data_IF_823291818878
#
_entry.id   IF_823291818878
#
_cell.length_a   1.000
_cell.length_b   1.000
_cell.length_c   1.000
_cell.angle_alpha   90.00
_cell.angle_beta   90.00
_cell.angle_gamma   90.00
#
_symmetry.space_group_name_H-M   'P 1'
#
loop_
_entity.id
_entity.type
_entity.pdbx_description
1 polymer ?
#
# COMPACT_ATOMS: atom_id res chain seq x y z
N UNK A 1 25.88 36.26 25.55
CA UNK A 1 25.07 35.23 26.07
C UNK A 1 23.81 35.89 26.49
N UNK A 2 22.64 35.55 25.32
CA UNK A 2 21.49 36.22 25.50
C UNK A 2 20.57 35.41 26.30
N UNK A 3 19.81 36.00 27.43
CA UNK A 3 19.27 35.50 28.75
C UNK A 3 17.91 35.43 28.56
N UNK A 4 17.76 34.94 27.80
CA UNK A 4 15.92 34.44 27.22
C UNK A 4 15.93 33.17 27.82
N UNK A 5 14.17 33.05 28.67
CA UNK A 5 14.09 32.29 29.28
C UNK A 5 13.00 30.70 28.56
N UNK A 6 13.36 30.57 27.53
CA UNK A 6 12.98 29.72 26.96
C UNK A 6 12.48 28.28 27.14
N UNK A 7 11.87 27.87 27.38
CA UNK A 7 11.37 26.22 27.44
C UNK A 7 12.52 25.22 26.83
N UNK A 8 13.24 24.76 27.75
CA UNK A 8 14.50 23.83 27.27
C UNK A 8 14.01 22.42 27.56
N UNK A 9 13.92 20.84 26.89
CA UNK A 9 14.08 19.92 27.34
C UNK A 9 14.21 19.59 28.59
N UNK A 10 13.11 19.26 30.29
CA UNK A 10 13.65 19.47 30.89
C UNK A 10 13.83 17.86 31.47
N UNK A 11 13.40 16.88 30.79
CA UNK A 11 13.37 15.64 30.89
C UNK A 11 13.73 14.67 29.65
N UNK A 12 14.36 13.70 29.95
CA UNK A 12 14.38 13.10 28.34
C UNK A 12 13.21 12.30 27.72
N UNK A 13 12.69 11.67 26.34
CA UNK A 13 11.69 11.54 25.92
C UNK A 13 11.77 10.06 26.32
N UNK A 14 10.93 9.46 26.62
CA UNK A 14 10.88 7.80 27.04
C UNK A 14 9.86 7.60 25.95
N UNK A 15 10.36 7.22 24.95
CA UNK A 15 9.52 5.92 24.01
C UNK A 15 9.22 4.93 24.27
N UNK A 16 9.69 4.44 25.28
CA UNK A 16 9.12 2.77 25.81
C UNK A 16 9.73 1.47 24.43
N UNK A 17 10.71 2.05 24.23
CA UNK A 17 11.04 0.78 22.15
C UNK A 17 11.36 -0.20 23.45
N UNK A 18 11.93 -0.34 24.30
CA UNK A 18 12.31 -1.54 24.97
C UNK A 18 10.80 -2.80 25.41
N UNK A 19 9.96 -2.19 25.39
CA UNK A 19 8.20 -2.78 25.31
C UNK A 19 7.96 -3.03 23.77
N UNK A 20 8.26 -3.09 22.75
CA UNK A 20 8.07 -3.21 21.55
C UNK A 20 7.88 -4.36 21.11
N UNK A 21 6.85 -4.99 20.12
CA UNK A 21 6.27 -6.42 19.97
C UNK A 21 7.47 -6.95 19.10
N UNK A 22 8.45 -6.15 19.03
CA UNK A 22 9.37 -6.65 17.57
C UNK A 22 10.88 -7.17 17.87
N UNK A 23 11.45 -7.06 19.34
CA UNK A 23 11.92 -7.31 19.61
C UNK A 23 12.76 -8.90 19.71
N UNK A 24 11.32 -9.77 20.05
CA UNK A 24 11.65 -11.39 20.08
C UNK A 24 12.11 -11.77 18.22
N UNK A 25 11.13 -11.00 17.28
CA UNK A 25 11.11 -11.39 15.99
C UNK A 25 12.66 -10.67 15.32
N UNK A 26 13.12 -9.93 16.20
CA UNK A 26 14.39 -8.98 15.81
C UNK A 26 15.73 -10.25 16.16
N UNK A 27 15.68 -10.71 17.39
CA UNK A 27 16.05 -11.68 18.21
C UNK A 27 16.51 -12.98 17.07
N UNK A 28 15.46 -13.30 16.30
CA UNK A 28 15.29 -14.48 15.54
C UNK A 28 15.40 -14.14 14.22
N UNK A 29 15.05 -13.18 13.91
CA UNK A 29 16.39 -12.27 12.19
C UNK A 29 17.39 -12.25 12.29
N UNK A 30 18.06 -11.97 13.75
CA UNK A 30 19.90 -12.16 13.39
C UNK A 30 20.60 -12.90 12.41
N UNK A 31 20.20 -13.73 12.06
CA UNK A 31 21.36 -14.75 10.98
C UNK A 31 21.03 -13.91 9.97
N UNK A 32 19.62 -13.85 9.36
CA UNK A 32 19.54 -13.02 8.18
C UNK A 32 20.06 -11.69 8.34
N UNK A 33 19.98 -10.66 9.67
CA UNK A 33 20.68 -9.27 9.72
C UNK A 33 21.86 -9.26 9.53
N UNK A 34 22.44 -10.61 9.88
CA UNK A 34 23.82 -10.41 10.23
C UNK A 34 24.74 -11.46 8.67
N UNK A 35 23.38 -11.16 7.60
CA UNK A 35 23.95 -11.57 6.15
C UNK A 35 24.80 -13.24 6.24
N UNK A 36 24.64 -14.15 7.33
CA UNK A 36 24.50 -15.73 7.94
C UNK A 36 23.18 -16.41 7.06
N UNK A 37 22.29 -15.97 6.75
CA UNK A 37 21.14 -16.64 6.27
C UNK A 37 20.63 -16.07 5.37
N UNK A 38 19.41 -16.39 4.08
CA UNK A 38 19.16 -15.62 3.24
C UNK A 38 17.21 -15.54 3.74
N UNK A 39 17.25 -16.11 4.37
CA UNK A 39 15.95 -16.10 4.85
C UNK A 39 15.11 -16.86 6.13
N UNK A 40 14.33 -16.06 7.15
CA UNK A 40 13.88 -16.46 8.11
C UNK A 40 12.01 -16.48 7.69
N UNK A 41 11.49 -17.14 8.72
CA UNK A 41 9.89 -16.98 8.97
C UNK A 41 9.81 -17.52 10.50
N UNK A 42 9.53 -16.94 11.37
CA UNK A 42 8.88 -16.75 12.18
C UNK A 42 7.31 -16.47 12.62
N UNK A 43 6.61 -16.87 13.74
CA UNK A 43 5.56 -17.22 14.30
C UNK A 43 4.99 -16.29 15.31
N UNK A 44 4.22 -15.60 15.34
CA UNK A 44 3.76 -14.68 16.53
C UNK A 44 2.35 -13.99 17.08
N UNK A 45 2.12 -13.39 17.74
CA UNK A 45 0.62 -13.24 17.85
C UNK A 45 1.01 -11.62 18.38
N UNK A 46 -0.31 -10.84 18.02
CA UNK A 46 -0.48 -9.11 17.88
C UNK A 46 -1.47 -9.16 18.85
N UNK A 47 -1.45 -7.75 19.61
CA UNK A 47 -2.76 -7.32 20.52
C UNK A 47 -2.98 -5.78 19.81
N UNK A 48 -3.79 -5.13 19.62
CA UNK A 48 -4.66 -3.83 19.32
C UNK A 48 -3.67 -2.61 20.43
N UNK A 49 -3.07 -3.10 21.32
CA UNK A 49 -2.02 -2.39 22.32
C UNK A 49 -0.55 -2.21 21.59
N UNK A 50 -0.10 -3.29 20.69
CA UNK A 50 0.93 -3.33 20.30
C UNK A 50 1.06 -2.43 18.65
N UNK A 51 0.76 -1.54 19.73
CA UNK A 51 1.33 -0.49 18.06
C UNK A 51 2.68 -0.51 17.95
N UNK A 52 2.83 0.19 16.08
CA UNK A 52 4.09 0.05 15.14
C UNK A 52 4.58 -0.91 15.07
N UNK A 53 4.10 -1.98 15.46
CA UNK A 53 4.62 -3.79 15.81
C UNK A 53 5.31 -4.00 13.78
N UNK A 54 6.79 -4.17 13.84
CA UNK A 54 7.45 -4.12 12.64
C UNK A 54 8.13 -3.12 12.25
N UNK A 55 7.95 -1.74 12.50
CA UNK A 55 8.71 -0.69 12.47
C UNK A 55 10.43 -0.67 13.14
N UNK A 56 10.22 -1.49 14.16
CA UNK A 56 11.43 -1.30 14.98
C UNK A 56 12.79 -2.67 13.90
N UNK A 57 12.15 -3.62 13.47
CA UNK A 57 12.69 -4.76 13.26
C UNK A 57 12.82 -4.23 11.65
N UNK A 58 11.88 -2.93 11.36
CA UNK A 58 12.04 -2.10 9.72
C UNK A 58 13.19 -1.48 10.05
N UNK A 59 13.76 -0.81 11.10
CA UNK A 59 14.52 -0.09 11.32
C UNK A 59 16.09 -0.57 11.24
N UNK A 60 16.06 -2.00 12.19
CA UNK A 60 17.26 -2.70 12.02
C UNK A 60 17.48 -3.76 10.27
N UNK A 61 16.72 -3.46 9.60
CA UNK A 61 16.83 -4.12 8.05
C UNK A 61 17.42 -2.39 7.53
N UNK A 62 16.63 -1.50 7.79
CA UNK A 62 17.30 -0.02 6.82
C UNK A 62 18.28 0.38 7.35
N UNK A 63 19.17 0.20 8.48
CA UNK A 63 20.23 0.26 9.13
C UNK A 63 21.45 -0.79 8.61
N UNK A 64 20.90 -1.67 8.44
CA UNK A 64 22.17 -2.78 7.58
C UNK A 64 22.78 -2.77 6.70
N UNK A 65 21.09 -2.61 6.01
CA UNK A 65 21.21 -2.89 4.27
C UNK A 65 21.73 -1.47 3.90
N UNK A 66 22.08 -0.38 4.26
CA UNK A 66 21.89 0.97 4.06
C UNK A 66 21.01 1.79 3.01
N UNK A 67 19.73 0.83 3.23
CA UNK A 67 18.43 1.71 2.81
C UNK A 67 18.08 1.32 1.63
N UNK A 68 18.85 0.54 0.85
CA UNK A 68 18.51 -0.46 -0.08
C UNK A 68 17.58 -1.69 0.23
N UNK A 69 17.10 -2.52 1.55
CA UNK A 69 16.57 -3.41 2.04
C UNK A 69 17.41 -4.65 1.80
N UNK A 70 16.56 -5.56 1.66
CA UNK A 70 16.90 -6.82 1.82
C UNK A 70 15.93 -7.56 0.18
N UNK A 71 16.37 -8.62 -0.07
CA UNK A 71 15.75 -9.58 -1.17
C UNK A 71 13.88 -9.45 -0.12
N UNK A 72 13.06 -9.86 -1.29
CA UNK A 72 11.49 -9.97 -0.83
C UNK A 72 11.36 -11.23 -0.01
N UNK A 73 11.12 -11.23 1.47
CA UNK A 73 10.79 -12.41 2.07
C UNK A 73 12.01 -12.74 2.27
N UNK A 74 12.36 -12.11 2.46
CA UNK A 74 13.96 -12.91 3.29
C UNK A 74 13.78 -12.61 4.87
N UNK A 75 12.40 -11.92 5.27
CA UNK A 75 12.01 -11.81 6.90
C UNK A 75 10.70 -12.09 6.71
N UNK A 76 10.08 -13.24 7.23
CA UNK A 76 8.42 -13.00 7.12
C UNK A 76 7.97 -13.35 8.91
N UNK A 77 7.00 -12.80 8.70
CA UNK A 77 6.47 -13.24 10.40
C UNK A 77 5.01 -13.19 9.91
N UNK A 78 4.55 -14.12 10.20
CA UNK A 78 3.41 -15.06 10.35
C UNK A 78 2.62 -14.83 11.69
N UNK A 79 1.72 -13.83 11.48
CA UNK A 79 1.25 -13.17 13.25
C UNK A 79 -0.26 -13.59 13.08
N UNK A 80 -0.28 -13.59 14.24
CA UNK A 80 -2.10 -13.95 14.60
C UNK A 80 -2.54 -12.76 15.35
N UNK A 81 -3.96 -12.56 15.24
CA UNK A 81 -4.61 -11.27 16.57
C UNK A 81 -4.77 -10.08 15.88
N UNK A 82 -4.72 -9.22 16.68
CA UNK A 82 -5.05 -7.40 16.12
C UNK A 82 -3.88 -6.70 16.03
N UNK A 83 -3.55 -6.42 14.98
CA UNK A 83 -2.53 -5.21 14.89
C UNK A 83 -2.93 -3.84 15.36
N UNK A 84 -2.42 -3.63 16.11
CA UNK A 84 -2.38 -2.06 16.95
C UNK A 84 -2.13 -1.20 15.98
N UNK A 85 -2.12 0.17 16.35
CA UNK A 85 -2.14 1.35 15.08
C UNK A 85 -1.04 1.78 14.91
N UNK A 86 -0.33 1.95 13.18
CA UNK A 86 0.65 2.05 12.61
C UNK A 86 0.97 0.34 12.41
N UNK A 87 0.72 -0.41 12.14
CA UNK A 87 1.02 -2.15 12.13
C UNK A 87 1.73 -2.03 10.33
N UNK A 88 3.02 -2.36 10.77
CA UNK A 88 4.08 -2.18 9.45
C UNK A 88 4.09 -0.56 8.99
N UNK A 89 4.44 0.18 9.72
CA UNK A 89 4.72 1.42 9.77
C UNK A 89 6.15 1.83 9.11
N UNK A 90 6.35 2.53 8.30
CA UNK A 90 7.70 3.01 7.00
C UNK A 90 8.57 0.97 7.23
N UNK A 91 7.70 -0.10 6.67
CA UNK A 91 8.20 -1.24 6.50
C UNK A 91 8.84 -1.46 5.25
N UNK A 92 10.48 -1.27 4.88
CA UNK A 92 11.24 -2.10 3.93
C UNK A 92 11.33 -2.79 3.41
N UNK A 93 11.87 -2.74 1.82
CA UNK A 93 11.94 -4.02 1.48
C UNK A 93 12.76 -5.26 2.08
N UNK A 94 11.93 -5.98 2.11
CA UNK A 94 12.46 -7.09 2.12
C UNK A 94 11.85 -8.11 3.63
N UNK A 95 10.80 -7.16 4.31
CA UNK A 95 10.17 -7.60 5.32
C UNK A 95 8.83 -8.12 5.12
N UNK A 96 8.02 -9.07 5.20
CA UNK A 96 6.78 -9.42 4.87
C UNK A 96 5.97 -9.82 6.40
N UNK A 97 4.79 -8.87 6.57
CA UNK A 97 3.69 -9.46 7.68
C UNK A 97 2.81 -9.69 7.23
N UNK A 98 2.63 -11.12 7.30
CA UNK A 98 1.06 -11.90 7.18
C UNK A 98 0.72 -12.25 8.86
N UNK A 99 -0.88 -11.40 8.60
CA UNK A 99 -1.56 -11.19 9.63
C UNK A 99 -2.90 -11.82 9.60
N UNK A 100 -3.16 -13.28 10.26
CA UNK A 100 -4.75 -13.95 9.97
C UNK A 100 -5.17 -12.68 11.37
N UNK A 101 -6.15 -12.25 10.94
CA UNK A 101 -7.20 -11.24 12.21
C UNK A 101 -7.42 -10.17 11.07
N UNK A 102 -7.35 -8.68 12.07
CA UNK A 102 -7.50 -7.13 11.74
C UNK A 102 -6.80 -6.61 12.22
N UNK A 103 -6.65 -5.19 11.35
CA UNK A 103 -5.95 -4.33 11.97
C UNK A 103 -6.16 -2.76 12.46
N UNK A 104 -6.17 -1.99 13.09
CA UNK A 104 -6.51 -0.58 13.43
C UNK A 104 -5.93 0.16 12.33
N UNK A 105 -6.21 1.40 12.43
CA UNK A 105 -5.77 2.84 11.66
C UNK A 105 -4.23 2.41 11.24
N UNK A 106 -4.04 3.22 10.25
CA UNK A 106 -2.53 3.25 9.70
C UNK A 106 -1.64 2.27 9.61
N UNK A 107 -2.10 1.24 9.05
CA UNK A 107 -1.63 -0.40 8.71
C UNK A 107 -0.64 0.53 7.47
N UNK A 108 0.78 0.16 7.27
CA UNK A 108 1.77 0.01 6.19
C UNK A 108 1.74 2.06 6.38
N UNK A 109 1.51 2.64 6.87
CA UNK A 109 1.50 4.14 7.20
C UNK A 109 3.08 4.46 6.43
N UNK A 110 3.64 4.84 5.23
CA UNK A 110 4.71 5.31 4.82
C UNK A 110 5.43 4.01 4.34
N UNK A 111 4.72 3.18 3.68
CA UNK A 111 5.35 1.85 3.22
C UNK A 111 6.02 1.93 2.17
N UNK A 112 7.41 1.62 2.52
CA UNK A 112 8.65 1.69 1.75
C UNK A 112 9.37 0.72 1.23
N UNK A 113 8.31 -0.47 0.35
CA UNK A 113 9.03 -1.27 -0.22
C UNK A 113 8.97 -2.83 0.21
N UNK A 114 8.11 -3.30 1.66
CA UNK A 114 7.66 -4.50 2.29
C UNK A 114 6.53 -4.67 2.01
N UNK A 115 6.04 -5.52 2.44
CA UNK A 115 4.99 -6.21 2.00
C UNK A 115 3.99 -6.44 3.06
N UNK A 116 2.58 -6.52 3.21
CA UNK A 116 1.75 -6.34 4.59
C UNK A 116 0.59 -7.01 3.85
N UNK A 117 0.17 -8.29 4.43
CA UNK A 117 -0.97 -8.85 3.62
C UNK A 117 -2.13 -9.27 5.26
N UNK A 118 -2.89 -8.75 5.12
CA UNK A 118 -4.10 -8.91 6.39
C UNK A 118 -5.35 -9.88 5.57
N UNK A 119 -5.57 -10.90 6.42
CA UNK A 119 -6.78 -11.79 5.86
C UNK A 119 -6.96 -12.63 6.69
N UNK A 120 -8.13 -13.91 6.81
CA UNK A 120 -8.89 -14.87 7.81
C UNK A 120 -8.23 -16.01 7.52
N UNK A 121 -7.57 -16.16 5.55
CA UNK A 121 -7.37 -17.44 5.71
C UNK A 121 -8.16 -17.76 4.30
N UNK A 122 -8.13 -19.15 3.76
CA UNK A 122 -9.08 -19.20 2.77
C UNK A 122 -10.37 -20.56 3.75
N UNK A 123 -11.24 -20.66 2.59
CA UNK A 123 -12.75 -20.84 3.85
C UNK A 123 -13.11 -20.34 4.76
N UNK A 124 -12.87 -19.20 4.42
CA UNK A 124 -13.63 -18.03 5.66
C UNK A 124 -14.88 -17.78 5.64
N UNK A 125 -15.67 -17.65 6.50
CA UNK A 125 -17.49 -17.68 6.38
C UNK A 125 -17.40 -16.25 5.97
N UNK A 126 -18.84 -16.91 5.32
CA UNK A 126 -19.57 -15.62 4.36
C UNK A 126 -19.89 -14.33 5.51
N UNK A 127 -19.91 -13.97 6.53
CA UNK A 127 -19.84 -12.96 7.62
C UNK A 127 -18.33 -12.34 7.56
N UNK A 128 -17.63 -12.69 7.09
CA UNK A 128 -16.37 -11.90 7.16
C UNK A 128 -15.88 -11.63 5.65
N UNK A 129 -16.24 -11.91 4.49
CA UNK A 129 -16.30 -11.46 3.45
C UNK A 129 -16.60 -10.08 3.53
N UNK A 130 -15.98 -9.27 2.98
CA UNK A 130 -16.24 -7.54 2.76
C UNK A 130 -15.93 -6.85 4.22
N UNK A 131 -15.73 -7.80 5.70
CA UNK A 131 -15.62 -7.52 7.00
C UNK A 131 -14.65 -6.55 6.63
N UNK A 132 -14.62 -5.54 7.81
CA UNK A 132 -13.58 -4.59 8.10
C UNK A 132 -12.24 -5.60 8.49
N UNK A 133 -11.09 -5.37 7.90
CA UNK A 133 -9.76 -5.39 8.12
C UNK A 133 -9.10 -4.77 8.51
N UNK A 134 -9.49 -3.43 8.23
CA UNK A 134 -8.06 -2.24 8.45
C UNK A 134 -9.25 -1.14 8.51
N UNK A 135 -8.24 -0.35 9.40
CA UNK A 135 -8.83 1.08 10.19
C UNK A 135 -8.87 2.26 8.72
N UNK A 136 -8.78 3.31 9.44
CA UNK A 136 -8.39 4.58 8.65
C UNK A 136 -6.76 4.62 8.22
N UNK A 137 -7.08 5.36 6.80
CA UNK A 137 -5.65 6.08 6.96
C UNK A 137 -4.52 4.68 6.05
N UNK A 138 -5.41 3.74 5.81
CA UNK A 138 -4.00 3.12 5.38
C UNK A 138 -3.20 3.28 4.78
N UNK A 139 -1.98 2.91 4.41
CA UNK A 139 -0.73 3.12 3.42
C UNK A 139 -0.43 4.74 2.95
N UNK A 140 -0.81 5.39 4.31
CA UNK A 140 -0.93 6.83 4.14
C UNK A 140 0.42 7.39 3.65
N UNK A 141 0.82 8.05 2.45
CA UNK A 141 2.28 8.30 2.21
C UNK A 141 3.30 7.26 1.32
N UNK A 142 2.34 6.21 1.17
CA UNK A 142 3.08 5.09 1.24
C UNK A 142 4.02 5.19 -0.11
N UNK A 143 5.15 4.73 -0.23
CA UNK A 143 6.13 5.22 -1.54
C UNK A 143 6.34 3.72 -2.23
N UNK A 144 6.79 2.95 -2.10
CA UNK A 144 6.17 1.82 -1.98
C UNK A 144 5.95 0.74 -1.96
N UNK A 145 6.57 -0.52 -2.29
CA UNK A 145 5.62 -2.09 -1.12
C UNK A 145 4.32 -2.63 -1.83
N UNK A 146 3.67 -3.54 -1.07
CA UNK A 146 2.34 -3.91 -1.20
C UNK A 146 1.62 -4.19 -0.08
N UNK A 147 0.32 -3.34 0.20
CA UNK A 147 -0.71 -3.98 0.82
C UNK A 147 -1.76 -4.45 0.58
N UNK A 148 -2.21 -5.54 1.22
CA UNK A 148 -2.96 -6.58 0.51
C UNK A 148 -4.16 -6.74 1.88
N UNK A 149 -5.22 -6.16 1.43
CA UNK A 149 -6.40 -6.24 2.80
C UNK A 149 -7.27 -7.38 1.67
N UNK A 150 -7.54 -8.65 2.42
CA UNK A 150 -9.00 -9.48 2.03
C UNK A 150 -9.73 -8.87 3.12
N UNK A 151 -10.47 -7.77 2.70
CA UNK A 151 -11.53 -7.37 3.80
C UNK A 151 -12.04 -5.89 3.46
N UNK A 152 -12.62 -5.01 3.91
CA UNK A 152 -13.13 -3.79 3.80
C UNK A 152 -11.73 -3.05 4.78
N UNK A 153 -11.43 -1.72 4.30
CA UNK A 153 -10.44 -0.85 4.98
C UNK A 153 -11.76 0.56 5.07
N UNK A 154 -10.87 1.14 6.27
CA UNK A 154 -12.03 2.49 6.83
C UNK A 154 -11.72 3.54 5.82
N UNK A 155 -11.91 4.64 6.19
CA UNK A 155 -12.12 5.98 5.35
C UNK A 155 -10.16 6.11 5.01
N UNK A 156 -10.26 7.30 3.84
CA UNK A 156 -9.02 7.68 3.32
C UNK A 156 -7.76 6.33 3.01
N UNK A 157 -8.08 5.72 2.85
CA UNK A 157 -7.18 4.37 2.26
C UNK A 157 -6.84 4.75 1.06
N UNK A 158 -5.36 4.67 1.09
CA UNK A 158 -4.06 4.79 0.31
C UNK A 158 -3.79 6.64 0.04
N UNK A 159 -4.82 7.17 0.67
CA UNK A 159 -4.12 8.93 0.99
C UNK A 159 -2.79 9.01 0.76
N UNK A 160 -2.53 10.01 -0.21
CA UNK A 160 -1.04 9.94 -0.30
C UNK A 160 -0.37 8.85 -0.90
N UNK A 161 -0.74 7.84 -1.55
CA UNK A 161 0.02 6.78 -2.38
C UNK A 161 0.66 7.38 -3.14
N UNK A 162 2.09 7.45 -3.25
CA UNK A 162 3.07 7.87 -4.01
C UNK A 162 3.55 6.59 -5.28
N UNK A 163 3.78 5.68 -4.69
CA UNK A 163 4.05 4.57 -5.28
C UNK A 163 4.09 2.54 -5.33
N UNK A 164 3.45 2.70 -4.22
CA UNK A 164 2.87 1.28 -3.64
C UNK A 164 1.68 0.86 -4.11
N UNK A 165 1.74 -0.67 -4.42
CA UNK A 165 0.50 -1.31 -4.72
C UNK A 165 -0.43 -2.10 -3.57
N UNK A 166 -1.51 -1.40 -3.77
CA UNK A 166 -2.40 -1.53 -2.91
C UNK A 166 -3.74 -2.49 -2.90
N UNK A 167 -4.09 -3.69 -2.50
CA UNK A 167 -4.93 -4.33 -2.53
C UNK A 167 -6.29 -4.44 -1.47
N UNK A 168 -7.52 -4.18 -1.96
CA UNK A 168 -8.53 -4.01 -0.74
C UNK A 168 -9.74 -4.41 -1.14
N UNK A 169 -10.30 -5.18 -0.13
CA UNK A 169 -11.94 -5.64 -1.05
C UNK A 169 -12.93 -4.73 -0.19
N UNK A 170 -12.79 -3.60 -0.09
CA UNK A 170 -13.70 -2.47 0.17
C UNK A 170 -13.30 -1.32 1.12
N UNK A 171 -13.88 0.19 0.81
CA UNK A 171 -13.11 1.39 0.98
C UNK A 171 -14.34 2.39 1.55
N UNK A 172 -13.83 3.01 2.67
CA UNK A 172 -14.74 4.31 3.27
C UNK A 172 -14.53 5.04 1.89
N UNK A 173 -15.40 6.68 2.71
CA UNK A 173 -14.76 7.53 1.80
C UNK A 173 -13.46 8.30 1.69
N UNK A 174 -13.57 9.06 1.03
CA UNK A 174 -11.94 9.56 0.42
C UNK A 174 -11.14 8.27 0.11
N UNK A 175 -11.73 7.58 -0.48
CA UNK A 175 -9.91 6.65 -1.52
C UNK A 175 -9.62 7.45 -1.99
N UNK A 176 -8.00 6.86 -1.97
CA UNK A 176 -7.14 7.32 -2.82
C UNK A 176 -6.91 9.02 -3.16
N UNK A 177 -7.41 9.70 -1.81
CA UNK A 177 -7.40 11.33 -1.86
C UNK A 177 -5.86 11.73 -1.63
N UNK A 178 -5.12 12.48 -2.83
CA UNK A 178 -4.23 13.30 -2.92
C UNK A 178 -3.08 12.13 -3.74
N UNK A 179 -3.29 10.49 -4.18
CA UNK A 179 -2.58 10.19 -4.62
C UNK A 179 -1.57 9.90 -5.61
N UNK A 180 -0.42 10.40 -5.49
CA UNK A 180 0.33 10.86 -6.81
C UNK A 180 1.28 9.87 -7.79
N UNK A 181 0.86 8.65 -7.32
CA UNK A 181 1.46 7.61 -7.67
C UNK A 181 0.90 5.95 -7.72
N UNK A 182 2.09 4.80 -7.88
CA UNK A 182 1.33 3.34 -7.63
C UNK A 182 -0.04 3.46 -8.13
N UNK A 183 -0.36 1.93 -7.86
CA UNK A 183 -1.67 1.14 -8.01
C UNK A 183 -2.49 0.98 -7.08
N UNK A 184 -3.68 0.60 -7.22
CA UNK A 184 -4.41 0.81 -6.11
C UNK A 184 -6.23 -0.18 -6.80
N UNK A 185 -6.30 -1.39 -6.34
CA UNK A 185 -7.15 -2.50 -6.70
C UNK A 185 -8.01 -2.51 -5.53
N UNK A 186 -9.59 -2.50 -6.08
CA UNK A 186 -10.68 -2.22 -5.07
C UNK A 186 -11.37 -3.51 -5.33
N UNK A 187 -11.97 -4.14 -5.05
CA UNK A 187 -12.14 -5.71 -5.11
C UNK A 187 -13.59 -5.35 -4.73
N UNK A 188 -14.27 -4.52 -4.44
CA UNK A 188 -15.89 -4.12 -3.30
C UNK A 188 -16.03 -2.77 -3.67
N UNK A 189 -16.98 -2.51 -2.64
CA UNK A 189 -17.84 -0.74 -2.67
C UNK A 189 -17.01 0.10 -2.50
N UNK A 190 -16.91 1.33 -2.76
CA UNK A 190 -16.27 2.52 -2.56
C UNK A 190 -16.85 3.45 -1.83
N UNK A 191 -16.11 4.36 -0.25
CA UNK A 191 -17.04 5.14 -0.42
C UNK A 191 -17.32 6.69 -1.32
N UNK A 192 -17.45 7.53 -0.81
CA UNK A 192 -17.71 8.91 -1.43
C UNK A 192 -16.70 9.82 -1.31
N UNK A 193 -16.26 10.55 -2.76
CA UNK A 193 -15.07 10.95 -2.90
C UNK A 193 -13.97 10.73 -2.97
N UNK A 194 -14.16 9.64 -3.62
CA UNK A 194 -12.96 9.18 -4.37
C UNK A 194 -12.01 9.61 -5.17
N UNK A 195 -10.57 9.44 -4.99
CA UNK A 195 -9.84 10.49 -5.90
C UNK A 195 -9.52 11.87 -5.60
N UNK A 196 -10.28 11.96 -4.53
CA UNK A 196 -10.09 13.92 -4.55
C UNK A 196 -8.97 13.98 -4.28
N UNK A 197 -8.18 15.39 -5.52
CA UNK A 197 -7.35 15.79 -5.73
C UNK A 197 -6.01 14.54 -6.16
N UNK A 198 -6.22 13.48 -6.65
CA UNK A 198 -5.45 12.58 -7.18
C UNK A 198 -4.99 12.88 -8.46
N UNK A 199 -3.74 12.76 -8.51
CA UNK A 199 -2.92 13.48 -9.57
C UNK A 199 -2.06 12.83 -10.36
N UNK A 200 -1.64 11.50 -9.59
CA UNK A 200 -1.12 10.02 -10.47
C UNK A 200 -1.42 8.79 -9.72
N UNK A 201 -0.84 7.80 -10.58
CA UNK A 201 -1.11 6.51 -10.49
C UNK A 201 -2.09 5.98 -11.16
N UNK A 202 -2.91 4.69 -10.79
CA UNK A 202 -3.94 3.98 -11.74
C UNK A 202 -4.80 3.61 -10.26
N UNK A 203 -6.49 3.60 -10.48
CA UNK A 203 -7.08 2.80 -9.68
C UNK A 203 -7.63 1.80 -10.37
N UNK A 204 -8.04 0.24 -9.89
CA UNK A 204 -9.02 -0.42 -10.58
C UNK A 204 -10.47 -0.78 -9.72
N UNK A 205 -11.28 -0.67 -9.86
CA UNK A 205 -12.27 -0.62 -9.10
C UNK A 205 -13.21 -1.46 -9.63
N UNK A 206 -13.23 -2.65 -8.88
CA UNK A 206 -14.98 -3.78 -9.03
C UNK A 206 -16.20 -2.61 -8.95
N UNK A 207 -17.18 -2.64 -10.21
CA UNK A 207 -18.13 -1.77 -9.99
C UNK A 207 -18.71 -0.41 -9.95
N UNK A 208 -17.32 0.01 -10.18
CA UNK A 208 -17.38 1.26 -10.20
C UNK A 208 -18.83 2.40 -10.01
N UNK A 209 -19.10 2.58 -9.24
CA UNK A 209 -20.01 3.76 -8.84
C UNK A 209 -19.52 5.10 -8.89
N UNK A 210 -19.73 5.61 -10.21
CA UNK A 210 -19.61 6.98 -10.67
C UNK A 210 -19.81 8.22 -9.84
N UNK A 211 -20.86 8.07 -9.68
CA UNK A 211 -21.33 9.15 -8.08
C UNK A 211 -20.50 9.24 -6.95
N UNK A 212 -20.10 8.42 -6.88
CA UNK A 212 -19.23 8.44 -5.43
C UNK A 212 -17.49 9.00 -5.88
N UNK A 213 -17.49 9.58 -7.10
CA UNK A 213 -16.33 10.24 -7.85
C UNK A 213 -15.60 11.78 -6.77
N UNK A 214 -14.96 12.15 -6.89
CA UNK A 214 -15.11 13.52 -6.40
C UNK A 214 -15.80 14.83 -7.70
N UNK A 215 -16.68 15.56 -7.21
CA UNK A 215 -17.17 16.16 -8.21
C UNK A 215 -16.47 17.23 -9.16
N UNK A 216 -15.49 17.58 -7.99
CA UNK A 216 -14.13 18.73 -9.12
C UNK A 216 -13.12 18.24 -9.79
N UNK A 217 -12.61 17.00 -9.66
CA UNK A 217 -11.79 16.63 -10.15
C UNK A 217 -12.16 15.60 -11.19
N UNK A 218 -13.93 14.38 -10.87
CA UNK A 218 -14.41 13.69 -11.90
C UNK A 218 -14.00 13.92 -13.27
N UNK A 219 -14.29 15.55 -14.26
CA UNK A 219 -14.00 15.95 -15.58
C UNK A 219 -12.23 15.46 -15.83
N UNK A 220 -11.52 15.26 -15.17
CA UNK A 220 -9.93 15.16 -15.23
C UNK A 220 -9.49 13.66 -15.07
N UNK A 221 -10.43 12.66 -15.04
CA UNK A 221 -10.23 11.01 -14.99
C UNK A 221 -10.93 10.93 -16.28
N UNK A 222 -9.59 9.88 -16.64
CA UNK A 222 -9.53 8.82 -17.78
C UNK A 222 -10.15 7.79 -16.98
N UNK A 223 -11.83 7.03 -17.77
CA UNK A 223 -12.23 6.08 -16.83
C UNK A 223 -12.73 4.94 -18.11
N UNK A 224 -11.70 3.83 -18.18
CA UNK A 224 -11.68 2.43 -19.15
C UNK A 224 -12.06 1.37 -18.71
N UNK A 225 -12.13 0.41 -19.23
CA UNK A 225 -11.97 -0.92 -18.93
C UNK A 225 -10.61 -1.27 -19.02
N UNK A 226 -10.34 -2.01 -18.43
CA UNK A 226 -9.01 -2.42 -18.21
C UNK A 226 -7.97 -2.51 -19.40
N UNK A 227 -7.00 -2.03 -19.83
CA UNK A 227 -6.23 -2.00 -20.78
C UNK A 227 -5.48 -3.47 -20.83
N UNK A 228 -5.14 -3.95 -22.30
CA UNK A 228 -4.84 -4.99 -22.60
C UNK A 228 -3.10 -5.03 -21.87
N UNK A 229 -2.34 -4.21 -22.15
CA UNK A 229 -0.99 -4.27 -21.47
C UNK A 229 -0.95 -3.97 -19.62
N UNK A 230 -1.98 -3.23 -19.00
CA UNK A 230 -2.16 -4.10 -17.47
C UNK A 230 -2.55 -4.71 -16.88
N UNK A 231 -3.22 -5.86 -17.75
CA UNK A 231 -4.40 -6.93 -17.15
C UNK A 231 -3.29 -8.12 -16.75
N UNK A 232 -2.20 -8.32 -17.38
CA UNK A 232 -1.03 -9.01 -16.52
C UNK A 232 -0.67 -8.59 -14.97
N UNK A 233 -0.56 -7.29 -15.01
CA UNK A 233 -0.58 -6.75 -13.86
C UNK A 233 -1.43 -7.12 -12.62
N UNK A 234 -2.87 -6.82 -13.43
CA UNK A 234 -3.95 -7.01 -12.08
C UNK A 234 -4.45 -8.42 -12.03
N UNK A 235 -4.01 -9.40 -13.03
CA UNK A 235 -4.51 -11.00 -12.62
C UNK A 235 -2.98 -11.49 -11.53
N UNK A 236 -1.36 -10.93 -11.40
CA UNK A 236 -0.70 -11.39 -10.79
C UNK A 236 -0.77 -10.27 -9.40
N UNK A 237 -1.35 -9.51 -9.43
CA UNK A 237 -1.64 -8.68 -8.28
C UNK A 237 -2.30 -9.33 -7.23
N UNK A 238 -3.44 -9.79 -8.12
CA UNK A 238 -4.79 -10.51 -7.44
C UNK A 238 -4.02 -12.07 -6.73
N UNK A 239 -3.42 -12.79 -7.91
CA UNK A 239 -2.98 -14.01 -7.51
C UNK A 239 -1.92 -13.96 -6.18
N UNK A 240 -1.11 -12.30 -6.10
CA UNK A 240 -0.83 -12.11 -4.84
C UNK A 240 -1.13 -12.17 -4.07
N UNK A 241 -2.48 -11.14 -3.99
CA UNK A 241 -3.43 -11.00 -2.94
C UNK A 241 -4.60 -12.42 -2.41
N UNK A 242 -5.07 -13.20 -2.85
CA UNK A 242 -5.16 -14.21 -2.98
C UNK A 242 -4.27 -15.22 -2.37
N UNK A 243 -2.61 -15.47 -2.59
CA UNK A 243 -2.21 -16.30 -2.04
C UNK A 243 -1.50 -15.91 -0.75
N UNK A 244 -1.30 -14.90 -0.17
CA UNK A 244 -0.74 -14.38 0.62
C UNK A 244 -2.03 -13.77 1.42
N UNK A 245 -3.10 -13.30 1.45
CA UNK A 245 -4.19 -13.45 2.50
C UNK A 245 -5.05 -14.32 2.65
N UNK A 246 -5.50 -15.62 1.64
CA UNK A 246 -6.14 -16.27 1.99
C UNK A 246 -7.41 -16.05 1.47
N UNK A 247 -7.63 -14.91 0.50
CA UNK A 247 -8.95 -14.14 -0.16
C UNK A 247 -9.64 -15.11 -1.13
N UNK A 248 -10.91 -15.48 -0.46
CA UNK A 248 -11.76 -16.46 -1.33
C UNK A 248 -12.56 -15.57 -2.13
N UNK A 249 -12.60 -13.90 -2.21
CA UNK A 249 -12.94 -13.07 -3.70
C UNK A 249 -12.06 -12.96 -4.36
N UNK A 250 -11.05 -13.03 -4.12
CA UNK A 250 -9.64 -12.91 -5.27
C UNK A 250 -9.86 -14.07 -6.05
N UNK A 251 -9.82 -15.20 -5.46
CA UNK A 251 -9.94 -16.55 -5.47
C UNK A 251 -11.08 -16.59 -6.48
N UNK A 252 -11.97 -16.07 -6.48
CA UNK A 252 -13.37 -16.50 -7.78
C UNK A 252 -13.31 -15.79 -8.48
N UNK A 253 -12.56 -13.81 -8.42
CA UNK A 253 -12.31 -13.44 -9.64
C UNK A 253 -11.49 -14.06 -10.58
N UNK A 254 -10.42 -14.74 -9.80
CA UNK A 254 -9.30 -15.50 -10.92
C UNK A 254 -9.89 -17.04 -11.56
N UNK A 255 -10.90 -17.48 -10.79
CA UNK A 255 -11.91 -18.39 -11.55
C UNK A 255 -12.60 -18.14 -13.06
N UNK A 256 -13.17 -16.56 -13.11
CA UNK A 256 -13.80 -16.21 -13.84
C UNK A 256 -12.85 -15.05 -14.38
N UNK A 257 -11.74 -14.81 -15.40
CA UNK A 257 -11.47 -14.09 -16.02
C UNK A 257 -12.50 -12.85 -16.66
N UNK A 258 -12.80 -13.87 -17.23
CA UNK A 258 -14.26 -12.53 -18.52
C UNK A 258 -15.17 -11.66 -17.15
N UNK A 259 -15.63 -12.03 -16.19
CA UNK A 259 -16.71 -11.35 -15.62
C UNK A 259 -15.31 -10.52 -14.65
N UNK A 260 -14.32 -10.40 -14.39
CA UNK A 260 -13.56 -9.76 -14.07
C UNK A 260 -12.66 -7.93 -14.68
N UNK A 261 -12.77 -8.89 -16.04
CA UNK A 261 -12.78 -7.90 -16.83
C UNK A 261 -14.17 -6.87 -17.37
N UNK A 262 -15.14 -7.20 -17.59
CA UNK A 262 -16.57 -7.16 -17.27
C UNK A 262 -16.63 -5.68 -16.79
N UNK A 263 -16.27 -6.22 -15.19
CA UNK A 263 -16.56 -5.28 -13.74
C UNK A 263 -15.17 -4.78 -13.72
N UNK A 264 -14.84 -4.39 -13.93
CA UNK A 264 -13.17 -3.88 -12.99
C UNK A 264 -13.16 -2.75 -13.92
N UNK A 265 -13.13 -1.13 -13.58
CA UNK A 265 -12.91 -0.23 -13.82
C UNK A 265 -11.47 0.13 -13.88
N UNK A 266 -10.69 0.76 -14.88
CA UNK A 266 -9.10 1.60 -14.76
C UNK A 266 -9.68 3.12 -14.45
N UNK A 267 -9.38 3.97 -13.40
CA UNK A 267 -9.31 5.35 -13.47
C UNK A 267 -7.99 5.62 -12.93
N UNK A 268 -7.54 6.28 -13.99
CA UNK A 268 -6.30 7.58 -13.98
C UNK A 268 -6.48 9.05 -14.28
N UNK A 269 -6.12 10.01 -13.81
CA UNK A 269 -5.81 11.61 -14.28
C UNK A 269 -5.14 11.72 -15.78
N UNK A 270 -6.00 12.06 -16.46
CA UNK A 270 -5.63 12.34 -17.96
C UNK A 270 -4.21 13.20 -17.99
N UNK A 271 -3.88 13.96 -17.63
CA UNK A 271 -2.77 14.95 -17.23
C UNK A 271 -1.57 13.77 -16.99
N UNK A 272 -2.04 12.71 -15.78
CA UNK A 272 -1.49 11.83 -15.80
C UNK A 272 -0.72 10.73 -16.93
N UNK A 273 -1.56 10.28 -17.23
CA UNK A 273 -1.51 9.52 -18.64
C UNK A 273 -0.99 9.93 -19.71
N UNK A 274 -1.23 11.02 -19.88
CA UNK A 274 -0.52 11.84 -21.01
C UNK A 274 1.22 12.65 -20.73
N UNK A 275 1.53 12.90 -19.13
CA UNK A 275 2.47 12.86 -18.97
C UNK A 275 3.28 11.10 -19.01
N UNK A 276 2.69 10.28 -18.69
CA UNK A 276 3.59 8.85 -18.72
C UNK A 276 4.01 8.37 -20.04
N UNK A 277 2.55 8.91 -20.68
CA UNK A 277 3.28 8.16 -22.80
C UNK A 277 4.22 9.31 -23.32
N UNK A 278 4.25 10.48 -22.65
CA UNK A 278 5.10 11.66 -23.37
C UNK A 278 6.66 11.00 -22.91
N UNK A 279 6.73 10.42 -21.37
CA UNK A 279 7.91 10.11 -20.82
C UNK A 279 8.43 8.82 -21.68
N UNK A 280 7.33 7.83 -21.69
CA UNK A 280 7.99 6.31 -22.17
C UNK A 280 8.21 6.82 -23.96
N UNK A 281 7.73 7.60 -24.59
CA UNK A 281 7.94 7.55 -25.66
C UNK A 281 9.36 8.38 -26.25
N UNK A 282 9.82 9.12 -25.16
CA UNK A 282 10.88 9.87 -24.96
C UNK A 282 12.24 8.64 -24.90
N UNK A 283 11.78 8.14 -23.35
CA UNK A 283 13.09 6.45 -23.50
C UNK A 283 12.78 5.65 -24.71
N UNK A 284 11.84 5.35 -25.47
CA UNK A 284 11.95 4.96 -26.55
C UNK A 284 12.88 5.52 -27.60
N UNK A 285 12.53 6.80 -27.74
CA UNK A 285 13.73 7.57 -28.80
C UNK A 285 15.30 7.74 -28.17
N UNK A 286 15.72 7.28 -27.04
CA UNK A 286 16.49 6.89 -26.38
C UNK A 286 17.03 8.58 -25.97
N UNK A 287 15.68 9.15 -25.41
CA UNK A 287 16.18 10.46 -24.40
C UNK A 287 15.85 10.07 -23.02
N UNK A 288 16.61 10.90 -22.31
CA UNK A 288 16.12 11.20 -20.98
C UNK A 288 15.15 11.50 -20.46
N UNK A 289 13.71 10.59 -20.13
CA UNK A 289 12.76 11.28 -19.61
C UNK A 289 12.31 12.28 -18.79
N UNK A 290 13.42 12.83 -18.00
CA UNK A 290 13.13 13.65 -16.78
C UNK A 290 14.60 15.25 -17.59
N UNK A 291 14.56 15.00 -18.76
CA UNK A 291 15.48 16.28 -19.64
C UNK A 291 14.31 17.61 -19.53
N UNK A 292 14.97 18.51 -19.67
CA UNK A 292 14.29 19.78 -19.99
C UNK A 292 13.48 19.75 -20.91
N UNK A 293 14.27 19.36 -21.90
CA UNK A 293 12.99 19.12 -23.16
C UNK A 293 11.60 18.42 -23.34
N UNK A 294 11.88 17.47 -22.60
CA UNK A 294 10.34 16.03 -22.56
C UNK A 294 9.81 16.97 -21.12
N UNK A 295 10.15 17.69 -20.37
CA UNK A 295 9.35 18.75 -19.52
C UNK A 295 8.68 19.48 -20.24
N UNK A 296 9.18 20.65 -21.10
CA UNK A 296 8.45 21.49 -21.79
C UNK A 296 7.44 20.74 -22.74
N UNK A 297 7.75 19.61 -23.63
CA UNK A 297 6.75 18.81 -24.27
C UNK A 297 5.50 18.72 -23.58
N UNK A 298 6.18 18.31 -22.10
CA UNK A 298 4.52 18.01 -20.80
C UNK A 298 3.85 19.05 -20.65
N UNK A 299 4.84 20.28 -20.30
CA UNK A 299 4.33 21.09 -19.68
C UNK A 299 3.25 21.66 -21.09
N UNK A 300 3.61 22.08 -22.15
CA UNK A 300 2.91 21.99 -23.38
C UNK A 300 1.60 21.20 -23.77
N UNK A 301 1.79 20.23 -23.65
CA UNK A 301 0.72 19.17 -23.71
C UNK A 301 -0.54 19.11 -22.27
N UNK A 302 0.30 19.63 -21.42
CA UNK A 302 -0.95 19.73 -20.12
C UNK A 302 -1.33 20.79 -20.12
N UNK A 303 -0.96 22.53 -20.19
CA UNK A 303 -1.66 23.31 -20.25
C UNK A 303 -2.37 23.88 -21.35
N UNK A 304 -2.27 23.33 -22.15
CA UNK A 304 -3.20 23.43 -23.66
C UNK A 304 -4.28 22.71 -23.61
#
# INVERSE_FOLDING_TARGET
>A
RHGGDFPRRRRGQDHQLDRAPDHPWIAAAQGVLEGREDHVRVHGTVRNVDRSAGTLLGHEVTRRSGGEGLAEDAIMLDLEGTGGQSFGAFLPRGISLHLRGDANDYIGKGLCGGIIAVGHGAGTGPSLISAPIGGNTCAYGATSGRLLLAGAAGERFGVRNSGATLVVEGIGDHGAEYMTGGAMLVLGPTGRNLGAGMSGGTLFVLDLDRTHLNPADAAGFEITPVRHEHRRFVLETLRDHAARTGSDRAAALLADESELWERLSAIAPRAFLTITALREAAAARGEDPDANAVWNEIMEATHG
#
